data_IF_478359599281
#
_entry.id   IF_478359599281
#
_cell.length_a   1.000
_cell.length_b   1.000
_cell.length_c   1.000
_cell.angle_alpha   90.00
_cell.angle_beta   90.00
_cell.angle_gamma   90.00
#
_symmetry.space_group_name_H-M   'P 1'
#
loop_
_entity.id
_entity.type
_entity.pdbx_description
1 polymer ?
#
# COMPACT_ATOMS: atom_id res chain seq x y z
N UNK A 1 48.28 42.26 -32.03
CA UNK A 1 47.58 41.13 -31.67
C UNK A 1 45.95 41.51 -30.51
N UNK A 2 45.17 42.33 -31.74
CA UNK A 2 44.03 42.54 -30.88
C UNK A 2 43.12 41.63 -29.67
N UNK A 3 43.04 41.71 -28.52
CA UNK A 3 42.27 40.26 -27.93
C UNK A 3 41.02 41.32 -27.41
N UNK A 4 39.83 40.19 -28.20
CA UNK A 4 38.87 40.73 -28.22
C UNK A 4 38.27 40.25 -26.65
N UNK A 5 38.05 41.53 -25.66
CA UNK A 5 37.92 41.00 -24.43
C UNK A 5 36.01 40.43 -25.03
N UNK A 6 35.77 39.17 -25.21
CA UNK A 6 34.35 38.41 -24.69
C UNK A 6 33.59 39.18 -23.39
N UNK A 7 32.79 39.86 -23.20
CA UNK A 7 32.23 40.29 -22.51
C UNK A 7 31.32 39.65 -22.16
N UNK A 8 31.57 39.01 -20.55
CA UNK A 8 31.08 38.62 -20.11
C UNK A 8 29.51 39.26 -18.96
N UNK A 9 28.46 38.69 -20.25
CA UNK A 9 27.00 39.02 -19.71
C UNK A 9 26.75 38.35 -18.01
N UNK A 10 26.77 39.17 -17.27
CA UNK A 10 26.45 38.95 -15.85
C UNK A 10 25.19 39.06 -15.60
N UNK A 11 24.20 37.20 -14.95
CA UNK A 11 23.02 37.81 -15.04
C UNK A 11 22.55 38.61 -13.48
N UNK A 12 21.35 39.10 -13.90
CA UNK A 12 20.97 39.99 -13.25
C UNK A 12 20.03 39.85 -12.00
N UNK A 13 20.28 40.50 -10.86
CA UNK A 13 19.71 39.74 -10.12
C UNK A 13 18.28 40.08 -9.65
N UNK A 14 17.31 41.04 -10.68
CA UNK A 14 16.04 40.78 -11.34
C UNK A 14 15.92 39.66 -11.84
N UNK A 15 16.59 38.93 -12.87
CA UNK A 15 15.95 37.63 -13.63
C UNK A 15 16.10 36.67 -12.25
N UNK A 16 16.71 36.58 -11.53
CA UNK A 16 16.96 35.54 -10.40
C UNK A 16 15.40 35.57 -9.74
N UNK A 17 15.74 37.25 -8.96
CA UNK A 17 14.36 37.04 -8.77
C UNK A 17 12.95 36.77 -9.24
N UNK A 18 12.73 37.21 -10.70
CA UNK A 18 11.42 36.77 -11.61
C UNK A 18 11.56 35.52 -11.48
N UNK A 19 12.57 34.56 -11.58
CA UNK A 19 12.61 33.16 -12.20
C UNK A 19 12.09 32.38 -10.48
N UNK A 20 12.64 32.93 -9.23
CA UNK A 20 12.14 32.21 -7.90
C UNK A 20 10.48 32.08 -7.76
N UNK A 21 10.67 33.45 -7.97
CA UNK A 21 8.75 34.15 -8.09
C UNK A 21 7.96 32.86 -8.81
N UNK A 22 8.02 33.06 -9.95
CA UNK A 22 7.72 31.53 -11.04
C UNK A 22 7.29 29.88 -10.29
N UNK A 23 9.04 29.76 -9.97
CA UNK A 23 8.56 28.94 -9.48
C UNK A 23 7.84 28.55 -8.07
N UNK A 24 8.12 29.51 -7.30
CA UNK A 24 7.24 29.77 -5.32
C UNK A 24 5.83 29.58 -6.10
N UNK A 25 5.14 29.68 -7.46
CA UNK A 25 3.79 30.01 -8.06
C UNK A 25 3.83 28.68 -8.29
N UNK A 26 4.37 27.81 -9.18
CA UNK A 26 4.04 26.44 -9.55
C UNK A 26 4.13 25.64 -8.17
N UNK A 27 5.13 25.60 -7.27
CA UNK A 27 5.05 24.63 -6.71
C UNK A 27 3.88 24.92 -5.44
N UNK A 28 2.97 26.11 -5.08
CA UNK A 28 2.46 26.38 -4.30
C UNK A 28 1.06 25.89 -5.09
N UNK A 29 0.88 25.63 -6.18
CA UNK A 29 -0.33 24.81 -6.82
C UNK A 29 -0.24 23.25 -6.94
N UNK A 30 1.20 22.81 -7.16
CA UNK A 30 1.71 21.26 -7.36
C UNK A 30 1.47 20.95 -6.35
N UNK A 31 2.32 20.99 -5.05
CA UNK A 31 2.63 20.30 -4.08
C UNK A 31 1.20 20.09 -3.30
N UNK A 32 0.08 20.18 -2.93
CA UNK A 32 -0.92 19.80 -2.25
C UNK A 32 -1.47 18.43 -3.38
N UNK A 33 -1.56 19.10 -4.43
CA UNK A 33 -2.15 18.20 -5.15
C UNK A 33 -1.37 16.69 -5.34
N UNK A 34 -0.13 16.79 -5.91
CA UNK A 34 1.33 15.33 -5.55
C UNK A 34 1.06 15.01 -4.15
N UNK A 35 0.86 15.26 -3.18
CA UNK A 35 0.74 14.87 -1.78
C UNK A 35 -0.93 13.96 -1.55
N UNK A 36 -1.80 14.53 -2.14
CA UNK A 36 -2.88 13.70 -2.03
C UNK A 36 -2.60 12.22 -2.93
N UNK A 37 -2.21 12.51 -4.15
CA UNK A 37 -1.82 11.45 -5.34
C UNK A 37 -1.29 10.27 -5.19
N UNK A 38 0.10 10.66 -4.03
CA UNK A 38 0.67 9.91 -2.99
C UNK A 38 -0.14 9.06 -2.49
N UNK A 39 -0.73 9.35 -1.56
CA UNK A 39 -1.55 8.60 -0.63
C UNK A 39 -2.42 7.89 -1.02
N UNK A 40 -3.39 8.38 -2.04
CA UNK A 40 -4.02 7.31 -2.91
C UNK A 40 -3.55 6.10 -3.88
N UNK A 41 -2.02 6.26 -4.19
CA UNK A 41 -1.70 5.42 -4.70
C UNK A 41 -1.19 4.38 -3.55
N UNK A 42 -0.71 5.07 -2.66
CA UNK A 42 -0.39 3.95 -1.00
C UNK A 42 -1.10 3.17 -1.22
N UNK A 43 -2.32 3.35 -0.55
CA UNK A 43 -3.34 3.25 -0.34
C UNK A 43 -4.12 1.85 -1.49
N UNK A 44 -4.06 2.29 -2.75
CA UNK A 44 -3.94 1.12 -4.14
C UNK A 44 -3.01 0.08 -4.17
N UNK A 45 -1.81 0.46 -3.84
CA UNK A 45 -0.53 -0.17 -3.93
C UNK A 45 -1.07 -1.25 -2.46
N UNK A 46 -1.09 -1.00 -1.41
CA UNK A 46 -1.55 -1.77 -0.28
C UNK A 46 -2.72 -3.06 -0.75
N UNK A 47 -3.67 -1.94 -1.50
CA UNK A 47 -5.16 -2.73 -1.95
C UNK A 47 -4.21 -3.83 -2.51
N UNK A 48 -3.65 -3.51 -3.78
CA UNK A 48 -2.91 -4.69 -4.78
C UNK A 48 -2.26 -5.79 -3.87
N UNK A 49 -1.43 -5.52 -3.10
CA UNK A 49 -0.69 -6.36 -2.52
C UNK A 49 -1.70 -7.73 -1.86
N UNK A 50 -2.77 -6.84 -1.10
CA UNK A 50 -4.03 -7.53 -0.55
C UNK A 50 -4.84 -8.67 -1.19
N UNK A 51 -4.90 -8.28 -2.63
CA UNK A 51 -5.64 -9.08 -3.51
C UNK A 51 -4.50 -10.08 -4.13
N UNK A 52 -2.90 -9.88 -4.57
CA UNK A 52 -2.30 -10.91 -4.75
C UNK A 52 -1.90 -12.20 -3.55
N UNK A 53 -2.07 -11.34 -2.39
CA UNK A 53 -1.79 -12.96 -1.28
C UNK A 53 -3.27 -13.31 -1.22
N UNK A 54 -4.58 -12.62 -1.57
CA UNK A 54 -5.82 -13.46 -1.87
C UNK A 54 -5.66 -14.81 -2.81
N UNK A 55 -5.04 -14.08 -3.49
CA UNK A 55 -4.56 -15.24 -4.73
C UNK A 55 -3.74 -16.51 -4.36
N UNK A 56 -3.04 -16.03 -3.72
CA UNK A 56 -1.83 -17.31 -3.35
C UNK A 56 -2.38 -17.72 -2.49
N UNK A 57 -3.51 -17.48 -1.58
CA UNK A 57 -3.90 -18.46 -0.48
C UNK A 57 -4.97 -19.07 -0.94
N UNK A 58 -5.83 -18.48 -2.28
CA UNK A 58 -7.07 -19.46 -3.14
C UNK A 58 -6.68 -20.30 -3.86
N UNK A 59 -4.88 -20.34 -3.98
CA UNK A 59 -4.28 -21.28 -5.00
C UNK A 59 -4.04 -22.64 -3.66
N UNK A 60 -3.77 -22.28 -2.76
CA UNK A 60 -3.63 -23.21 -1.85
C UNK A 60 -4.91 -23.73 -1.22
N UNK A 61 -5.76 -22.82 -1.22
CA UNK A 61 -7.30 -23.80 -1.01
C UNK A 61 -7.70 -24.46 -1.79
N UNK A 62 -7.32 -24.30 -3.68
CA UNK A 62 -7.63 -24.92 -4.17
C UNK A 62 -6.87 -26.55 -3.85
N UNK A 63 -5.74 -26.58 -3.38
CA UNK A 63 -5.57 -27.90 -3.24
C UNK A 63 -6.01 -28.84 -1.99
N UNK A 64 -5.61 -28.10 -0.81
CA UNK A 64 -6.14 -28.61 0.26
C UNK A 64 -7.65 -28.62 0.72
N UNK A 65 -8.97 -27.67 0.36
CA UNK A 65 -9.99 -27.37 0.26
C UNK A 65 -9.99 -26.81 2.13
N UNK A 66 -8.71 -26.28 2.14
CA UNK A 66 -8.71 -25.60 3.83
C UNK A 66 -8.26 -24.42 3.82
N UNK A 67 -7.81 -23.75 4.53
CA UNK A 67 -6.51 -23.27 4.75
C UNK A 67 -5.80 -23.10 6.12
N UNK A 68 -6.40 -24.02 6.52
CA UNK A 68 -5.18 -24.79 7.96
C UNK A 68 -3.88 -24.79 7.32
N UNK A 69 -2.92 -24.28 8.23
CA UNK A 69 -1.35 -24.97 7.67
C UNK A 69 -0.88 -23.46 6.45
N UNK A 70 -1.97 -22.79 6.22
CA UNK A 70 -1.25 -21.72 5.23
C UNK A 70 -0.60 -20.76 6.82
N UNK A 71 0.34 -21.22 6.58
CA UNK A 71 1.30 -19.82 7.11
C UNK A 71 2.31 -19.40 6.17
N UNK A 72 3.14 -18.45 7.30
CA UNK A 72 3.98 -17.40 6.51
C UNK A 72 4.80 -18.56 5.46
N UNK A 73 5.50 -19.19 6.04
CA UNK A 73 6.38 -20.09 4.94
C UNK A 73 5.45 -20.90 3.60
N UNK A 74 4.37 -20.74 3.93
CA UNK A 74 3.65 -21.68 2.62
C UNK A 74 3.04 -20.49 1.62
N UNK A 75 2.92 -19.13 2.07
CA UNK A 75 2.58 -18.43 1.66
C UNK A 75 3.97 -17.60 0.75
N UNK A 76 5.08 -17.52 1.53
CA UNK A 76 6.17 -17.54 1.25
C UNK A 76 6.42 -18.36 -0.32
N UNK A 77 5.98 -19.84 -0.36
CA UNK A 77 6.67 -20.13 -1.58
C UNK A 77 5.62 -19.80 -2.82
N UNK A 78 4.39 -19.14 -2.11
CA UNK A 78 3.75 -19.25 -2.96
C UNK A 78 3.93 -17.66 -3.66
N UNK A 79 4.35 -16.71 -3.18
CA UNK A 79 4.54 -15.30 -3.13
C UNK A 79 5.63 -14.99 -2.35
N UNK A 80 6.98 -15.02 -2.77
CA UNK A 80 8.41 -14.69 -1.78
C UNK A 80 8.07 -13.09 -2.51
N UNK A 81 7.65 -12.53 -2.87
CA UNK A 81 8.13 -10.87 -2.76
C UNK A 81 7.38 -10.37 -1.68
N UNK A 82 6.45 -10.65 -0.88
CA UNK A 82 5.29 -10.31 -0.38
C UNK A 82 6.33 -10.54 1.33
N UNK A 83 6.18 -9.50 2.06
CA UNK A 83 6.67 -9.97 3.55
C UNK A 83 5.30 -10.22 4.36
N UNK A 84 5.12 -11.24 4.68
CA UNK A 84 4.41 -12.53 5.37
C UNK A 84 4.73 -12.54 7.08
N UNK A 85 3.35 -11.73 7.70
CA UNK A 85 3.96 -12.28 8.99
C UNK A 85 3.05 -12.77 9.46
N UNK A 86 2.95 -13.58 10.87
CA UNK A 86 1.54 -14.03 11.74
C UNK A 86 2.33 -14.26 13.34
N UNK A 87 1.52 -13.63 14.10
CA UNK A 87 0.36 -13.26 14.35
C UNK A 87 0.29 -11.18 14.18
N UNK A 88 -0.58 -10.40 13.88
CA UNK A 88 -0.05 -9.62 13.71
C UNK A 88 -0.01 -8.47 14.81
N UNK A 89 0.59 -6.91 14.51
CA UNK A 89 -0.42 -5.85 13.31
C UNK A 89 0.86 -6.20 12.61
N UNK A 90 0.44 -6.02 11.29
CA UNK A 90 1.38 -5.95 9.96
C UNK A 90 1.77 -4.49 10.14
N UNK A 91 2.75 -3.87 10.16
CA UNK A 91 4.19 -2.82 9.76
C UNK A 91 3.44 -2.82 8.35
N UNK A 92 3.93 -1.30 8.00
CA UNK A 92 3.69 -0.80 6.56
C UNK A 92 4.29 -1.97 5.24
N UNK A 93 4.04 -2.23 4.31
CA UNK A 93 4.52 -3.23 3.44
C UNK A 93 4.37 -4.81 3.72
N UNK A 94 4.11 -4.84 4.81
CA UNK A 94 3.49 -6.31 5.44
C UNK A 94 1.83 -6.84 5.39
N UNK A 95 2.01 -8.24 5.09
CA UNK A 95 0.68 -8.44 4.98
C UNK A 95 0.58 -9.78 6.15
N UNK A 96 -0.14 -9.84 7.09
CA UNK A 96 -0.48 -10.65 8.49
C UNK A 96 -1.72 -11.32 7.94
N UNK A 97 -1.45 -12.64 8.27
CA UNK A 97 -2.23 -13.71 7.83
C UNK A 97 -2.91 -14.19 9.27
N UNK A 98 -4.26 -14.61 9.31
CA UNK A 98 -4.89 -14.92 10.30
C UNK A 98 -5.60 -15.82 9.86
N UNK A 99 -5.84 -17.59 10.08
CA UNK A 99 -6.49 -18.54 9.83
C UNK A 99 -7.60 -18.74 10.64
N UNK A 100 -8.82 -18.51 10.69
CA UNK A 100 -10.14 -18.00 12.26
C UNK A 100 -10.48 -19.51 11.73
N UNK A 101 -10.60 -20.24 12.84
CA UNK A 101 -11.24 -21.59 12.96
C UNK A 101 -10.78 -22.76 12.15
N UNK A 102 -9.34 -22.43 11.11
CA UNK A 102 -9.44 -23.64 10.21
C UNK A 102 -9.90 -23.74 8.48
N UNK A 103 -10.67 -22.80 8.32
CA UNK A 103 -11.27 -22.72 7.35
C UNK A 103 -11.75 -21.33 6.71
N UNK A 104 -11.02 -20.27 7.87
CA UNK A 104 -11.99 -18.85 7.15
C UNK A 104 -10.28 -18.29 7.08
N UNK A 105 -10.01 -17.27 6.39
CA UNK A 105 -9.02 -16.52 5.81
C UNK A 105 -9.02 -14.76 6.41
N UNK A 106 -8.22 -14.76 6.94
CA UNK A 106 -8.42 -12.77 7.04
C UNK A 106 -6.68 -12.18 6.60
N UNK A 107 -6.52 -11.51 5.62
CA UNK A 107 -5.30 -10.93 5.65
C UNK A 107 -5.70 -9.45 6.05
N UNK A 108 -4.30 -8.94 6.67
CA UNK A 108 -4.25 -7.60 7.38
C UNK A 108 -3.09 -7.13 6.33
N UNK A 109 -3.47 -5.64 6.15
CA UNK A 109 -1.95 -5.18 5.49
C UNK A 109 -2.20 -3.32 6.10
N UNK A 110 -1.43 -2.73 6.45
CA UNK A 110 -1.29 -1.34 6.41
C UNK A 110 -0.36 -0.42 5.41
N UNK A 111 -1.37 0.66 4.85
CA UNK A 111 -1.01 1.47 4.30
C UNK A 111 0.06 2.89 4.97
N UNK A 112 0.66 3.35 3.89
CA UNK A 112 1.41 4.69 4.23
C UNK A 112 0.67 5.76 4.84
N UNK A 113 -0.80 5.97 5.03
CA UNK A 113 -1.79 6.41 5.33
C UNK A 113 -1.97 6.51 6.37
N UNK A 114 -1.33 5.12 7.11
CA UNK A 114 -2.14 4.68 8.98
C UNK A 114 -3.19 3.49 8.31
N UNK A 115 -3.91 3.94 7.21
CA UNK A 115 -5.16 3.29 7.34
C UNK A 115 -4.88 1.78 6.90
N UNK A 116 -5.44 0.96 8.13
CA UNK A 116 -6.15 -0.94 7.74
C UNK A 116 -6.50 -1.37 6.61
N UNK A 117 -6.10 -2.23 6.10
CA UNK A 117 -6.95 -2.55 5.02
C UNK A 117 -7.11 -3.98 5.15
N UNK A 118 -8.08 -4.90 5.22
CA UNK A 118 -8.12 -6.27 5.18
C UNK A 118 -8.99 -7.00 4.14
N UNK A 119 -8.61 -8.00 4.08
CA UNK A 119 -9.45 -8.83 2.94
C UNK A 119 -9.79 -10.33 3.68
N UNK A 120 -11.38 -10.43 3.98
CA UNK A 120 -11.61 -11.78 4.35
C UNK A 120 -11.86 -12.82 3.33
N UNK A 121 -12.05 -13.98 3.44
CA UNK A 121 -12.63 -15.53 2.70
C UNK A 121 -12.91 -16.42 3.25
N UNK A 122 -14.67 -16.44 3.52
CA UNK A 122 -14.71 -17.25 4.85
C UNK A 122 -14.78 -18.62 3.57
N UNK A 123 -15.47 -19.78 4.46
CA UNK A 123 -15.53 -20.93 3.71
C UNK A 123 -16.59 -21.75 2.78
N UNK A 124 -17.66 -20.69 3.68
CA UNK A 124 -19.25 -21.13 3.11
C UNK A 124 -19.72 -19.77 2.49
N UNK A 125 -18.98 -18.89 1.82
CA UNK A 125 -19.36 -17.89 0.85
C UNK A 125 -18.31 -17.96 -0.08
N UNK A 126 -18.72 -17.77 -1.78
CA UNK A 126 -18.59 -17.13 -2.81
C UNK A 126 -17.72 -15.70 -2.78
N UNK A 127 -18.04 -14.64 -1.76
CA UNK A 127 -17.43 -13.61 -1.42
C UNK A 127 -16.57 -13.34 -0.62
N UNK A 128 -15.59 -12.70 -1.55
CA UNK A 128 -14.60 -11.60 -0.29
C UNK A 128 -14.64 -10.15 0.37
N UNK A 129 -14.93 -10.70 1.17
CA UNK A 129 -15.26 -9.52 2.58
C UNK A 129 -14.13 -8.58 2.65
N UNK A 130 -14.33 -7.27 2.52
CA UNK A 130 -13.30 -6.33 2.79
C UNK A 130 -13.42 -5.17 3.57
N UNK A 131 -12.32 -4.56 4.16
CA UNK A 131 -12.92 -3.55 5.06
C UNK A 131 -11.56 -2.84 5.08
N UNK A 132 -11.77 -2.00 5.81
CA UNK A 132 -10.59 -0.49 6.59
C UNK A 132 -10.52 -0.27 7.33
N UNK A 133 -9.83 -0.18 8.19
CA UNK A 133 -9.95 0.64 10.02
C UNK A 133 -8.45 1.97 10.28
N UNK A 134 -8.95 2.21 11.22
CA UNK A 134 -8.06 3.24 11.59
C UNK A 134 -7.06 2.58 12.76
N UNK A 135 -7.63 1.30 13.13
CA UNK A 135 -6.49 0.28 14.48
C UNK A 135 -6.57 -0.80 13.54
N UNK A 136 -5.97 -1.78 13.98
CA UNK A 136 -6.12 -2.90 13.56
C UNK A 136 -7.13 -3.61 14.44
N UNK A 137 -7.68 -3.18 15.47
CA UNK A 137 -8.67 -3.74 16.20
C UNK A 137 -9.86 -3.73 15.40
N UNK A 138 -9.76 -2.62 14.11
CA UNK A 138 -11.13 -2.53 13.81
C UNK A 138 -10.82 -3.45 12.53
N UNK A 139 -10.27 -4.06 12.39
CA UNK A 139 -10.20 -5.54 10.83
C UNK A 139 -9.19 -6.62 11.19
N UNK A 140 -8.84 -6.72 12.76
CA UNK A 140 -8.20 -7.72 13.22
C UNK A 140 -9.38 -9.18 13.35
N UNK A 141 -10.31 -9.12 13.12
CA UNK A 141 -11.03 -10.49 12.66
C UNK A 141 -12.02 -10.54 11.31
N UNK A 142 -12.61 -11.47 11.52
CA UNK A 142 -13.12 -11.83 10.12
C UNK A 142 -14.81 -11.13 9.74
N UNK A 143 -15.04 -11.13 10.86
CA UNK A 143 -16.59 -10.46 11.75
C UNK A 143 -16.55 -8.75 11.14
N UNK A 144 -14.71 -8.49 11.29
CA UNK A 144 -14.90 -6.58 11.33
C UNK A 144 -14.46 -6.27 10.22
N UNK A 145 -13.72 -7.46 9.37
CA UNK A 145 -13.47 -6.85 7.67
C UNK A 145 -14.61 -6.85 6.99
N UNK A 146 -15.12 -5.64 7.08
CA UNK A 146 -16.94 -4.92 5.94
C UNK A 146 -16.74 -3.64 5.97
N UNK A 147 -17.67 -3.12 5.45
CA UNK A 147 -17.77 -1.94 5.21
C UNK A 147 -17.49 -1.82 3.40
N UNK A 148 -16.55 -2.29 2.86
CA UNK A 148 -15.46 -1.68 1.60
C UNK A 148 -14.38 -1.35 1.95
N UNK A 149 -13.98 -0.85 0.80
CA UNK A 149 -12.68 0.31 0.54
C UNK A 149 -12.94 1.39 -0.38
#
# INVERSE_FOLDING_TARGET
MRTSRRSEAGFTLIELMVVVLIIGLLIAIALPTFAGAKQRASDRATQANLRTSLAAAMTYWAEGGRYTGFDVNEAMKAEPTIQWISPGPPAKGQIDIEVANGSDLLLVSLSDTLTYFCLSQQANSPVTDKGKGTNFSDVDTVAECTGGW
#
